data_IF_282579233703
#
_entry.id   IF_282579233703
#
_cell.length_a   1.000
_cell.length_b   1.000
_cell.length_c   1.000
_cell.angle_alpha   90.00
_cell.angle_beta   90.00
_cell.angle_gamma   90.00
#
_symmetry.space_group_name_H-M   'P 1'
#
loop_
_entity.id
_entity.type
_entity.pdbx_description
1 polymer ?
#
# COMPACT_ATOMS: atom_id res chain seq x y z
N UNK A 1 1.82 -6.89 4.14
CA UNK A 1 2.87 -7.17 3.25
C UNK A 1 3.54 -5.83 3.25
N UNK A 2 5.20 -6.17 3.14
CA UNK A 2 5.43 -4.58 2.12
C UNK A 2 6.61 -4.51 1.43
N UNK A 3 6.11 -4.47 -0.26
CA UNK A 3 6.79 -5.24 -1.16
C UNK A 3 7.90 -3.52 -1.25
N UNK A 4 9.03 -3.78 -1.19
CA UNK A 4 9.92 -2.93 -0.99
C UNK A 4 10.31 -2.07 -2.72
N UNK A 5 10.77 -0.90 -2.64
CA UNK A 5 11.70 -0.27 -3.66
C UNK A 5 13.16 -0.32 -3.53
N UNK A 6 13.32 -0.80 -4.25
CA UNK A 6 15.34 -0.66 -4.50
C UNK A 6 15.71 0.50 -3.70
N UNK A 7 16.33 1.04 -2.79
CA UNK A 7 17.18 2.01 -1.88
C UNK A 7 16.43 2.28 -0.97
N UNK A 8 15.63 1.86 -0.21
CA UNK A 8 14.86 2.72 1.01
C UNK A 8 14.96 1.58 2.38
N UNK A 9 15.97 0.74 2.43
CA UNK A 9 15.99 -0.29 3.32
C UNK A 9 15.58 0.61 4.75
N UNK A 10 16.68 1.64 4.70
CA UNK A 10 16.02 2.57 6.45
C UNK A 10 14.56 2.69 6.60
N UNK A 11 14.51 3.10 5.47
CA UNK A 11 12.92 3.91 5.42
C UNK A 11 11.89 2.93 5.74
N UNK A 12 12.33 1.24 4.88
CA UNK A 12 11.30 0.21 5.97
C UNK A 12 11.66 -0.18 7.14
N UNK A 13 12.57 -0.09 7.88
CA UNK A 13 12.96 0.17 9.29
C UNK A 13 11.97 1.14 9.79
N UNK A 14 12.14 2.28 9.27
CA UNK A 14 11.72 3.54 10.04
C UNK A 14 9.69 2.64 9.80
N UNK A 15 9.64 2.47 9.00
CA UNK A 15 7.61 2.37 8.58
C UNK A 15 7.50 0.87 9.44
N UNK A 16 8.45 0.17 9.87
CA UNK A 16 7.97 -1.13 10.57
C UNK A 16 8.22 -0.61 12.37
N UNK A 17 8.78 0.55 12.19
CA UNK A 17 8.91 0.79 14.17
C UNK A 17 8.01 1.56 14.27
N UNK A 18 7.40 2.74 13.64
CA UNK A 18 6.07 3.58 13.24
C UNK A 18 5.00 2.06 13.58
N UNK A 19 4.87 1.48 12.47
CA UNK A 19 3.62 0.00 12.84
C UNK A 19 3.95 -0.59 13.90
N UNK A 20 5.05 -0.35 14.76
CA UNK A 20 5.04 -1.11 16.06
C UNK A 20 4.51 -0.47 17.00
N UNK A 21 4.82 0.84 16.62
CA UNK A 21 4.49 2.04 17.25
C UNK A 21 2.96 2.46 17.79
N UNK A 22 2.31 2.27 16.78
CA UNK A 22 1.15 2.93 16.33
C UNK A 22 -0.46 2.12 15.70
N UNK A 23 0.58 0.52 15.89
CA UNK A 23 -0.89 -0.53 15.64
C UNK A 23 -0.13 -2.26 16.17
N UNK A 24 0.10 -1.94 17.36
CA UNK A 24 1.05 -2.40 18.15
C UNK A 24 0.50 -4.26 18.10
N UNK A 25 -0.78 -4.93 18.11
CA UNK A 25 -1.62 -5.70 17.68
C UNK A 25 -1.60 -6.14 16.29
N UNK A 26 -1.43 -5.51 15.05
CA UNK A 26 -0.70 -6.11 13.51
C UNK A 26 -0.72 -7.24 13.32
N UNK A 27 -0.97 -8.09 12.49
CA UNK A 27 -0.73 -9.17 11.77
C UNK A 27 0.89 -9.34 11.13
N UNK A 28 1.64 -10.36 10.98
CA UNK A 28 2.57 -10.52 10.74
C UNK A 28 2.78 -9.73 9.29
N UNK A 29 4.07 -8.99 9.41
CA UNK A 29 4.47 -7.80 8.20
C UNK A 29 5.76 -8.89 7.35
N UNK A 30 5.04 -9.16 6.08
CA UNK A 30 6.08 -9.88 4.69
C UNK A 30 6.51 -8.52 3.96
N UNK A 31 7.51 -8.76 4.46
CA UNK A 31 8.77 -7.95 3.86
C UNK A 31 8.82 -8.83 2.41
N UNK A 32 8.40 -8.18 1.71
CA UNK A 32 8.96 -8.98 0.00
C UNK A 32 9.99 -8.04 -0.56
N UNK A 33 10.89 -8.72 -1.16
CA UNK A 33 12.20 -7.86 -1.32
C UNK A 33 13.04 -8.12 -1.62
N UNK A 34 14.23 -7.65 -1.61
CA UNK A 34 15.67 -7.77 -2.37
C UNK A 34 16.38 -7.80 -1.39
N UNK A 35 16.65 -7.33 0.15
CA UNK A 35 17.75 -6.85 0.59
C UNK A 35 17.69 -7.69 2.57
N UNK A 36 18.74 -8.23 2.81
CA UNK A 36 18.76 -9.58 3.61
C UNK A 36 19.66 -8.27 4.85
N UNK A 37 19.20 -6.94 4.61
CA UNK A 37 19.43 -5.84 5.73
C UNK A 37 18.71 -5.96 6.99
N UNK A 38 17.16 -6.29 6.97
CA UNK A 38 16.70 -6.32 7.58
C UNK A 38 16.72 -7.08 8.83
N UNK A 39 17.25 -6.78 10.13
CA UNK A 39 17.69 -7.99 11.36
C UNK A 39 16.13 -8.03 11.90
N UNK A 40 15.33 -9.76 11.08
CA UNK A 40 14.02 -9.57 11.91
C UNK A 40 14.26 -10.30 13.34
N UNK A 41 15.52 -10.52 13.64
CA UNK A 41 15.40 -11.01 15.37
C UNK A 41 15.07 -9.49 16.04
N UNK A 42 15.13 -8.28 15.14
CA UNK A 42 14.65 -7.07 16.12
C UNK A 42 13.02 -6.79 16.27
N UNK A 43 11.96 -7.71 15.45
CA UNK A 43 11.11 -7.39 14.93
C UNK A 43 10.05 -8.82 14.95
N UNK A 44 9.58 -8.67 16.26
CA UNK A 44 9.21 -10.19 16.89
C UNK A 44 8.36 -10.37 15.34
N UNK A 45 6.99 -9.47 14.63
CA UNK A 45 6.26 -9.53 14.00
C UNK A 45 6.61 -9.64 12.30
N UNK A 46 8.03 -9.83 11.84
CA UNK A 46 8.18 -9.75 10.78
C UNK A 46 9.29 -10.68 9.94
N UNK A 47 9.15 -10.97 8.80
CA UNK A 47 9.38 -11.98 7.98
C UNK A 47 9.75 -11.40 6.33
N UNK A 48 10.83 -12.03 6.41
CA UNK A 48 11.74 -11.68 5.42
C UNK A 48 11.86 -12.60 4.07
N UNK A 49 11.20 -12.32 2.69
CA UNK A 49 11.33 -13.11 1.47
C UNK A 49 12.10 -12.48 0.63
N UNK A 50 13.02 -13.20 0.01
CA UNK A 50 13.58 -13.29 -0.70
C UNK A 50 13.61 -13.96 -2.22
N UNK A 51 13.27 -12.54 -3.14
CA UNK A 51 12.68 -13.47 -4.58
C UNK A 51 13.77 -13.49 -5.81
N UNK A 52 15.24 -12.69 -5.20
CA UNK A 52 16.82 -13.22 -5.97
C UNK A 52 17.43 -12.27 -5.76
N UNK A 53 18.66 -12.60 -6.25
CA UNK A 53 19.52 -11.19 -6.23
C UNK A 53 18.76 -9.69 -7.08
N UNK A 54 19.53 -8.67 -6.57
CA UNK A 54 19.26 -7.57 -6.83
C UNK A 54 19.04 -6.90 -7.77
N UNK A 55 20.06 -6.81 -8.67
CA UNK A 55 20.41 -6.60 -9.59
C UNK A 55 19.76 -7.28 -10.97
N UNK A 56 18.67 -8.38 -10.46
CA UNK A 56 17.95 -9.43 -11.51
C UNK A 56 16.51 -9.67 -11.81
N UNK A 57 15.86 -9.32 -10.20
CA UNK A 57 14.43 -8.91 -10.10
C UNK A 57 13.73 -7.77 -9.57
N UNK A 58 13.09 -7.81 -10.45
CA UNK A 58 11.98 -6.31 -11.09
C UNK A 58 11.11 -6.47 -9.37
N UNK A 59 10.71 -5.26 -9.19
CA UNK A 59 9.61 -5.04 -8.38
C UNK A 59 8.10 -5.89 -8.44
N UNK A 60 7.91 -6.23 -9.11
CA UNK A 60 6.47 -7.26 -9.69
C UNK A 60 7.02 -8.60 -9.87
N UNK A 61 8.10 -8.92 -10.07
CA UNK A 61 8.98 -10.17 -10.06
C UNK A 61 8.28 -10.72 -8.56
N UNK A 62 9.04 -9.75 -7.37
CA UNK A 62 9.01 -9.93 -6.62
C UNK A 62 8.15 -10.46 -5.56
N UNK A 63 7.31 -9.08 -6.24
CA UNK A 63 5.64 -9.78 -5.09
C UNK A 63 5.15 -10.40 -6.02
N UNK A 64 4.98 -11.06 -7.22
CA UNK A 64 4.38 -12.07 -7.79
C UNK A 64 4.76 -13.56 -7.43
N UNK A 65 5.98 -13.62 -7.06
CA UNK A 65 6.74 -15.04 -6.50
C UNK A 65 6.42 -15.02 -5.48
N UNK A 66 6.09 -13.38 -4.69
CA UNK A 66 5.61 -14.21 -2.85
C UNK A 66 4.63 -14.78 -3.02
N UNK A 67 3.57 -13.48 -3.71
CA UNK A 67 2.39 -14.23 -3.66
C UNK A 67 2.08 -15.73 -4.14
N UNK A 68 2.66 -16.00 -4.93
CA UNK A 68 2.65 -17.45 -5.87
C UNK A 68 3.29 -18.40 -4.86
N UNK A 69 3.88 -17.93 -4.38
CA UNK A 69 4.64 -19.66 -3.39
C UNK A 69 4.55 -19.23 -2.11
N UNK A 70 4.35 -18.39 -1.12
CA UNK A 70 4.73 -18.37 0.08
C UNK A 70 3.09 -17.77 0.75
N UNK A 71 2.41 -16.73 -0.17
CA UNK A 71 1.19 -15.93 0.59
C UNK A 71 0.20 -17.15 0.37
N UNK A 72 -0.59 -17.63 2.14
CA UNK A 72 -1.55 -18.45 1.71
C UNK A 72 -2.59 -17.68 1.80
N UNK A 73 -2.86 -16.26 1.87
CA UNK A 73 -4.08 -15.60 2.01
C UNK A 73 -4.82 -15.13 1.23
N UNK A 74 -6.29 -15.19 0.80
CA UNK A 74 -6.83 -14.71 -0.03
C UNK A 74 -6.95 -13.19 -0.30
N UNK A 75 -6.99 -12.69 1.18
CA UNK A 75 -7.09 -10.97 0.90
C UNK A 75 -5.56 -10.68 1.42
N UNK A 76 -4.75 -9.76 1.32
CA UNK A 76 -3.62 -9.10 1.42
C UNK A 76 -3.80 -7.66 1.66
N UNK A 77 -3.24 -6.85 3.03
CA UNK A 77 -2.89 -5.35 2.72
C UNK A 77 -1.54 -5.46 2.60
N UNK A 78 -1.77 -4.40 1.48
CA UNK A 78 -0.14 -3.92 0.45
C UNK A 78 -0.33 -2.18 1.44
N UNK A 79 1.16 -2.57 2.08
CA UNK A 79 1.85 -0.83 2.01
C UNK A 79 2.94 -0.86 1.81
N UNK A 80 3.29 0.08 1.80
CA UNK A 80 4.51 0.96 0.58
C UNK A 80 5.77 0.45 1.89
N UNK A 81 6.94 0.26 1.49
CA UNK A 81 8.28 0.40 2.19
C UNK A 81 8.72 1.80 2.43
N UNK A 82 7.75 2.65 2.10
CA UNK A 82 8.25 4.21 2.62
C UNK A 82 6.35 4.77 3.41
N UNK A 83 6.03 3.88 3.55
CA UNK A 83 4.21 4.06 4.19
C UNK A 83 4.36 4.38 6.04
N UNK A 84 4.71 5.65 6.12
CA UNK A 84 5.35 5.47 7.72
C UNK A 84 3.97 5.74 8.64
N UNK A 85 3.22 4.88 9.24
CA UNK A 85 1.64 4.97 10.45
C UNK A 85 2.30 5.88 10.91
N UNK A 86 0.91 7.00 11.34
CA UNK A 86 1.21 8.24 11.94
C UNK A 86 0.39 8.06 13.04
N UNK A 87 -0.54 7.71 13.68
CA UNK A 87 -1.76 7.20 14.20
C UNK A 87 -2.40 5.80 13.98
N UNK A 88 -3.16 5.25 15.73
CA UNK A 88 -3.94 3.95 15.11
C UNK A 88 -4.62 4.09 13.81
N UNK A 89 -4.12 3.21 13.75
CA UNK A 89 -5.74 2.74 12.48
C UNK A 89 -7.29 2.83 12.50
N UNK A 90 -8.15 3.26 12.33
CA UNK A 90 -9.50 3.28 12.53
C UNK A 90 -10.03 1.65 12.08
N UNK A 91 -10.02 0.90 13.40
CA UNK A 91 -10.19 -0.71 13.33
C UNK A 91 -11.38 -0.56 12.70
N UNK A 92 -12.78 -0.01 12.69
CA UNK A 92 -14.33 -0.05 12.22
C UNK A 92 -14.22 0.19 11.14
N UNK A 93 -13.43 1.38 10.66
CA UNK A 93 -13.28 1.23 8.95
C UNK A 93 -12.38 0.04 8.26
N UNK A 94 -11.71 -0.61 8.96
CA UNK A 94 -10.67 -1.65 8.59
C UNK A 94 -11.82 -2.64 8.35
N UNK A 95 -12.56 -3.15 9.32
CA UNK A 95 -13.17 -4.45 9.37
C UNK A 95 -14.58 -3.73 8.16
N UNK A 96 -15.21 -2.97 8.24
CA UNK A 96 -15.92 -2.39 7.32
C UNK A 96 -15.34 -2.66 5.92
N UNK A 97 -14.36 -2.20 5.70
CA UNK A 97 -13.63 -2.74 4.18
C UNK A 97 -13.59 -4.19 3.77
N UNK A 98 -12.69 -4.74 4.53
CA UNK A 98 -12.79 -6.30 4.87
C UNK A 98 -13.84 -7.00 4.26
N UNK A 99 -14.95 -6.43 5.27
CA UNK A 99 -16.45 -6.94 4.91
C UNK A 99 -16.87 -6.91 3.44
N UNK A 100 -16.69 -5.76 2.92
CA UNK A 100 -16.94 -5.11 2.03
C UNK A 100 -16.29 -5.86 0.53
N UNK A 101 -14.88 -6.40 1.11
CA UNK A 101 -14.23 -6.66 -0.17
C UNK A 101 -14.53 -8.44 -0.03
N UNK A 102 -15.10 -9.28 0.69
CA UNK A 102 -15.24 -10.50 1.51
C UNK A 102 -16.38 -10.90 1.03
N UNK A 103 -17.64 -10.13 0.45
CA UNK A 103 -18.57 -10.61 0.42
C UNK A 103 -18.91 -10.02 -0.99
N UNK A 104 -18.09 -9.62 -1.74
CA UNK A 104 -18.12 -9.04 -3.36
C UNK A 104 -17.11 -9.57 -3.85
N UNK A 105 -17.17 -10.73 -4.47
CA UNK A 105 -16.40 -11.33 -5.30
C UNK A 105 -15.24 -10.09 -7.00
N UNK A 106 -16.08 -9.38 -7.13
CA UNK A 106 -16.19 -8.19 -8.36
C UNK A 106 -15.44 -7.25 -8.26
N UNK A 107 -14.99 -7.38 -6.17
CA UNK A 107 -13.59 -6.20 -5.81
C UNK A 107 -12.24 -6.22 -6.17
N UNK A 108 -11.31 -5.79 -7.03
CA UNK A 108 -10.22 -5.88 -6.69
C UNK A 108 -9.35 -5.64 -5.67
N UNK A 109 -9.81 -4.53 -5.26
CA UNK A 109 -9.24 -3.73 -3.81
C UNK A 109 -10.19 -2.27 -3.88
N UNK A 110 -9.58 -2.71 -2.52
CA UNK A 110 -10.08 -1.31 -1.40
C UNK A 110 -9.12 -0.54 -1.20
N UNK A 111 -9.10 0.34 -1.54
CA UNK A 111 -7.97 1.44 -1.32
C UNK A 111 -8.66 2.31 0.41
N UNK A 112 -7.07 2.60 1.26
CA UNK A 112 -7.41 3.12 2.60
C UNK A 112 -7.09 4.24 2.61
N UNK A 113 -6.55 4.75 1.57
CA UNK A 113 -6.29 5.93 1.44
C UNK A 113 -6.97 7.11 0.87
N UNK A 114 -7.55 8.31 1.18
CA UNK A 114 -8.53 8.88 0.55
C UNK A 114 -7.59 9.60 -1.09
N UNK A 115 -8.86 9.39 -1.81
CA UNK A 115 -8.20 10.36 -2.80
C UNK A 115 -8.78 10.87 -3.28
N UNK A 116 -8.59 12.34 -3.97
CA UNK A 116 -9.71 12.88 -4.71
C UNK A 116 -10.49 12.71 -5.77
N UNK A 117 -11.41 12.24 -5.77
CA UNK A 117 -12.48 11.33 -6.64
C UNK A 117 -13.55 12.13 -6.78
N UNK A 118 -13.93 12.19 -7.80
CA UNK A 118 -15.64 13.10 -8.47
C UNK A 118 -15.74 11.41 -7.88
N UNK A 119 -17.04 11.30 -6.83
CA UNK A 119 -17.35 9.87 -5.96
C UNK A 119 -18.87 9.70 -7.13
N UNK A 120 -18.27 8.30 -7.73
CA UNK A 120 -19.51 7.18 -8.41
C UNK A 120 -19.62 6.53 -7.54
N UNK A 121 -20.98 6.31 -6.70
CA UNK A 121 -21.21 5.84 -5.83
C UNK A 121 -21.08 3.86 -6.03
N UNK A 122 -20.66 3.09 -5.41
CA UNK A 122 -20.31 1.57 -5.51
C UNK A 122 -21.96 1.02 -5.57
N UNK A 123 -22.39 0.67 -6.23
CA UNK A 123 -23.85 -0.77 -6.24
C UNK A 123 -24.69 -0.11 -4.87
N UNK A 124 -25.05 1.00 -4.77
CA UNK A 124 -25.62 1.82 -3.99
C UNK A 124 -25.38 2.05 -2.37
N UNK A 125 -23.72 1.76 -2.61
CA UNK A 125 -23.62 2.00 -1.16
C UNK A 125 -22.85 3.59 -1.14
N UNK A 126 -23.61 4.54 -0.33
CA UNK A 126 -23.32 6.14 -0.39
C UNK A 126 -21.99 6.08 0.49
N UNK A 127 -21.40 5.43 1.13
CA UNK A 127 -20.24 5.81 1.26
C UNK A 127 -19.09 4.76 1.12
N UNK A 128 -19.13 4.49 -0.07
CA UNK A 128 -18.18 3.41 -0.75
C UNK A 128 -18.28 3.95 -2.22
N UNK A 129 -16.59 3.98 -3.10
CA UNK A 129 -16.72 5.01 -4.35
C UNK A 129 -16.01 4.13 -5.41
N UNK A 130 -16.13 3.93 -6.66
CA UNK A 130 -15.28 3.11 -7.40
C UNK A 130 -14.51 4.05 -8.13
N UNK A 131 -13.07 3.69 -8.19
CA UNK A 131 -12.13 4.52 -8.50
C UNK A 131 -12.84 5.06 -10.07
N UNK A 132 -12.22 5.86 -11.01
CA UNK A 132 -12.59 6.45 -11.64
C UNK A 132 -11.73 5.76 -12.90
N UNK A 133 -11.64 5.57 -14.08
CA UNK A 133 -10.58 5.33 -15.36
C UNK A 133 -9.67 6.87 -15.54
N UNK A 134 -8.74 6.97 -15.10
CA UNK A 134 -7.44 7.25 -15.06
C UNK A 134 -6.23 7.17 -14.89
N UNK A 135 -4.83 7.99 -15.00
CA UNK A 135 -3.92 7.70 -15.46
C UNK A 135 -2.82 6.71 -14.19
N UNK A 136 -3.71 6.91 -13.15
CA UNK A 136 -3.47 6.06 -12.13
C UNK A 136 -4.34 5.23 -10.93
N UNK A 137 -5.32 4.99 -11.75
CA UNK A 137 -6.39 3.98 -11.12
C UNK A 137 -6.07 2.97 -10.16
N UNK A 138 -4.98 1.99 -10.75
CA UNK A 138 -4.10 1.38 -10.53
C UNK A 138 -3.22 2.34 -9.48
N UNK A 139 -3.25 2.57 -7.80
CA UNK A 139 -2.12 2.64 -7.71
C UNK A 139 -1.43 2.01 -6.37
N UNK A 140 -0.23 1.97 -5.58
CA UNK A 140 0.15 1.17 -4.42
C UNK A 140 0.43 1.42 -3.36
N UNK A 141 -0.42 2.44 -3.26
CA UNK A 141 -0.39 3.03 -1.81
C UNK A 141 -1.49 1.84 -1.33
N UNK A 142 -1.71 2.41 0.25
CA UNK A 142 -2.50 1.03 1.61
C UNK A 142 -3.86 0.73 0.50
N UNK A 143 -3.77 -0.34 0.68
CA UNK A 143 -5.07 -1.18 -0.10
C UNK A 143 -5.13 -2.84 0.43
N UNK A 144 -6.44 -2.73 0.71
CA UNK A 144 -6.16 -4.50 0.61
C UNK A 144 -6.59 -4.96 -0.63
N UNK A 145 -5.51 -5.63 -1.32
CA UNK A 145 -5.86 -6.22 -2.17
C UNK A 145 -6.49 -7.87 -2.19
N UNK A 146 -7.65 -8.41 -3.32
CA UNK A 146 -7.26 -9.74 -3.28
C UNK A 146 -6.54 -10.73 -4.09
N UNK A 147 -5.44 -11.74 -3.89
CA UNK A 147 -4.73 -12.08 -3.92
C UNK A 147 -4.71 -12.66 -5.75
N UNK A 148 -5.66 -13.21 -6.01
CA UNK A 148 -6.31 -13.49 -7.21
C UNK A 148 -6.09 -12.90 -8.16
N UNK A 149 -6.75 -11.34 -8.11
CA UNK A 149 -6.76 -10.54 -8.97
C UNK A 149 -5.06 -9.88 -9.46
N UNK A 150 -4.62 -9.45 -7.92
CA UNK A 150 -3.48 -8.97 -7.92
C UNK A 150 -2.23 -9.80 -8.99
N UNK A 151 -2.77 -10.99 -8.30
CA UNK A 151 -1.56 -12.14 -9.25
C UNK A 151 -1.76 -11.96 -10.75
N UNK A 152 -2.91 -11.67 -10.86
CA UNK A 152 -3.61 -11.95 -12.76
C UNK A 152 -3.02 -10.67 -13.18
N UNK A 153 -2.78 -9.35 -12.53
CA UNK A 153 -2.42 -8.14 -12.99
C UNK A 153 -0.93 -8.19 -13.30
N UNK A 154 -0.35 -9.11 -12.08
CA UNK A 154 1.22 -8.73 -12.06
C UNK A 154 1.69 -9.60 -13.33
N UNK A 155 0.84 -11.18 -13.66
CA UNK A 155 1.22 -12.14 -14.64
C UNK A 155 1.22 -11.49 -16.06
N UNK A 156 -0.05 -10.69 -16.17
CA UNK A 156 -0.44 -9.86 -17.20
C UNK A 156 0.71 -8.86 -17.68
N UNK A 157 1.19 -7.96 -16.55
CA UNK A 157 2.32 -6.79 -16.83
C UNK A 157 3.30 -7.45 -17.22
N UNK A 158 4.20 -8.01 -16.54
CA UNK A 158 5.26 -8.66 -16.29
C UNK A 158 6.14 -8.11 -15.11
N UNK A 159 7.85 -8.08 -15.71
CA UNK A 159 8.52 -7.34 -15.05
C UNK A 159 8.28 -5.82 -15.49
N UNK A 160 9.04 -4.89 -14.08
CA UNK A 160 8.58 -3.73 -13.89
C UNK A 160 8.91 -3.01 -12.64
N UNK A 161 9.20 -1.62 -12.85
CA UNK A 161 9.58 -0.88 -11.44
C UNK A 161 7.71 -0.68 -11.00
N UNK A 162 7.75 -0.65 -9.78
CA UNK A 162 6.82 -0.09 -9.14
C UNK A 162 5.91 1.06 -9.97
N UNK A 163 6.26 1.89 -10.12
CA UNK A 163 5.58 3.20 -10.91
C UNK A 163 5.48 2.71 -12.18
N UNK A 164 6.14 1.59 -12.84
CA UNK A 164 5.56 1.46 -14.23
C UNK A 164 4.26 0.25 -14.53
N UNK A 165 4.64 -0.26 -12.90
CA UNK A 165 3.18 -0.66 -12.23
C UNK A 165 2.05 -0.33 -12.48
N UNK A 166 2.23 0.73 -11.57
CA UNK A 166 1.22 2.01 -11.49
C UNK A 166 0.32 2.49 -12.99
N UNK A 167 1.12 3.38 -13.98
CA UNK A 167 0.73 3.57 -14.97
C UNK A 167 0.31 2.13 -16.02
N UNK A 168 1.23 1.50 -15.95
CA UNK A 168 0.48 0.19 -16.66
C UNK A 168 -0.43 -0.50 -16.54
N UNK A 169 -0.59 -0.51 -15.27
CA UNK A 169 -1.72 -1.50 -14.28
C UNK A 169 -2.99 -0.63 -15.05
N UNK A 170 -3.02 0.65 -14.62
CA UNK A 170 -4.11 1.60 -14.82
C UNK A 170 -4.58 1.51 -16.28
N UNK A 171 -3.84 1.53 -17.49
CA UNK A 171 -3.42 1.40 -18.62
C UNK A 171 -4.63 0.43 -19.16
N UNK A 172 -4.52 -0.96 -18.23
CA UNK A 172 -5.06 -1.95 -18.87
C UNK A 172 -5.97 -1.83 -18.13
N UNK A 173 -6.45 -1.65 -16.97
CA UNK A 173 -7.75 -1.98 -16.28
C UNK A 173 -8.48 -0.56 -16.86
N UNK A 174 -8.25 0.77 -17.18
CA UNK A 174 -8.84 1.30 -18.10
C UNK A 174 -9.35 1.11 -19.00
N UNK A 175 -8.67 0.55 -19.99
CA UNK A 175 -8.92 -0.18 -21.45
C UNK A 175 -10.31 -1.32 -21.32
N UNK A 176 -10.02 -1.76 -20.28
CA UNK A 176 -11.18 -3.22 -19.63
C UNK A 176 -11.80 -3.29 -18.72
N UNK A 177 -12.55 -1.83 -18.00
CA UNK A 177 -13.20 -1.45 -17.30
C UNK A 177 -14.59 -2.36 -17.16
N UNK A 178 -14.83 -3.72 -16.64
CA UNK A 178 -15.65 -4.32 -16.72
C UNK A 178 -16.09 -4.66 -15.02
N UNK A 179 -17.57 -4.70 -15.13
CA UNK A 179 -17.87 -4.91 -13.94
C UNK A 179 -17.44 -5.69 -13.06
N UNK A 180 -16.56 -6.91 -13.51
CA UNK A 180 -15.65 -7.29 -12.87
C UNK A 180 -14.18 -7.19 -12.22
N UNK A 181 -13.71 -6.95 -11.50
CA UNK A 181 -12.11 -6.28 -10.86
C UNK A 181 -12.57 -4.84 -10.92
N UNK A 182 -13.45 -4.35 -10.15
CA UNK A 182 -13.38 -2.89 -10.00
C UNK A 182 -12.52 -2.38 -8.21
N UNK A 183 -11.63 -1.48 -8.67
CA UNK A 183 -11.11 -1.04 -7.52
C UNK A 183 -11.96 0.34 -6.66
N UNK A 184 -12.35 0.39 -5.49
CA UNK A 184 -12.66 1.07 -4.67
C UNK A 184 -12.27 1.63 -3.62
N UNK A 185 -13.18 2.56 -3.05
CA UNK A 185 -12.31 3.35 -1.35
C UNK A 185 -13.66 4.22 -0.49
N UNK A 186 -13.81 4.41 0.49
CA UNK A 186 -14.62 4.70 1.39
C UNK A 186 -14.63 6.53 0.83
N UNK A 187 -15.76 6.94 0.34
CA UNK A 187 -15.94 8.21 0.11
C UNK A 187 -15.03 9.11 0.70
N UNK A 188 -14.45 10.21 0.39
CA UNK A 188 -13.76 11.16 1.59
C UNK A 188 -15.05 11.94 1.96
N UNK A 189 -14.83 12.94 3.39
CA UNK A 189 -15.66 13.67 3.85
C UNK A 189 -16.15 15.16 3.50
N UNK A 190 -15.44 15.09 2.70
CA UNK A 190 -14.84 16.74 1.85
C UNK A 190 -15.12 16.70 0.36
N UNK A 191 -15.19 17.61 -0.07
CA UNK A 191 -15.12 18.38 -1.77
C UNK A 191 -13.61 18.63 -1.80
N UNK A 192 -12.60 18.83 -1.06
CA UNK A 192 -11.42 19.32 -1.55
C UNK A 192 -10.51 17.83 -1.57
N UNK A 193 -9.38 17.91 -2.79
CA UNK A 193 -8.89 17.51 -3.29
C UNK A 193 -7.86 17.08 -2.10
N UNK A 194 -7.67 16.25 -1.04
CA UNK A 194 -6.81 15.33 -0.82
C UNK A 194 -6.01 14.74 -1.78
N UNK A 195 -4.86 15.80 -2.30
CA UNK A 195 -3.68 15.12 -2.62
C UNK A 195 -3.21 14.02 -1.37
N UNK A 196 -2.73 12.84 -2.06
CA UNK A 196 -2.26 11.63 -1.24
C UNK A 196 -1.42 11.84 0.29
N UNK A 197 -1.26 12.73 0.86
CA UNK A 197 -0.71 12.98 1.63
C UNK A 197 -0.98 14.57 2.50
N UNK A 198 -1.85 15.27 2.27
CA UNK A 198 -1.57 17.08 2.29
C UNK A 198 -2.96 16.96 3.71
N UNK A 199 -3.41 16.04 3.63
CA UNK A 199 -4.55 16.35 4.87
C UNK A 199 -3.65 16.83 6.23
N UNK A 200 -3.42 17.92 7.09
CA UNK A 200 -2.94 17.58 8.21
C UNK A 200 -4.04 16.84 9.17
N UNK A 201 -5.16 16.77 9.23
CA UNK A 201 -5.48 15.75 10.41
C UNK A 201 -6.01 14.75 9.73
N UNK A 202 -4.70 13.74 9.49
CA UNK A 202 -5.25 12.40 9.23
C UNK A 202 -5.86 11.38 10.33
N UNK A 203 -6.40 11.69 11.15
CA UNK A 203 -7.34 11.18 12.41
C UNK A 203 -8.29 10.34 11.97
N UNK A 204 -9.33 10.62 10.80
CA UNK A 204 -9.99 10.21 10.46
C UNK A 204 -10.13 8.99 8.98
N UNK A 205 -8.31 9.11 8.97
CA UNK A 205 -8.36 8.00 7.94
C UNK A 205 -8.16 6.71 7.91
N UNK A 206 -8.55 5.76 7.62
CA UNK A 206 -8.36 4.10 7.58
C UNK A 206 -7.06 4.31 8.05
N UNK A 207 -6.21 4.41 7.55
CA UNK A 207 -4.99 4.05 8.00
C UNK A 207 -4.03 5.48 7.97
N UNK A 208 -3.79 5.87 8.88
CA UNK A 208 -2.74 7.40 9.02
C UNK A 208 -2.04 7.16 8.67
N UNK A 209 -1.41 8.17 7.55
CA UNK A 209 0.28 7.93 7.71
C UNK A 209 0.90 8.88 6.86
N UNK A 210 2.33 8.84 6.88
CA UNK A 210 3.11 10.27 6.22
C UNK A 210 3.60 9.25 4.51
N UNK A 211 3.72 9.74 3.68
CA UNK A 211 5.05 9.54 3.07
C UNK A 211 6.16 9.76 3.36
N UNK A 212 6.97 8.86 3.77
CA UNK A 212 8.28 9.16 4.31
C UNK A 212 9.48 9.49 3.31
N UNK A 213 9.34 9.42 2.17
CA UNK A 213 9.95 9.89 0.81
C UNK A 213 9.62 10.56 0.20
N UNK A 214 10.35 11.60 -0.10
CA UNK A 214 9.87 11.96 -1.34
C UNK A 214 10.81 12.56 -2.34
N UNK A 215 11.26 11.74 -3.84
CA UNK A 215 12.27 11.75 -4.86
C UNK A 215 13.33 10.98 -4.39
N UNK A 216 13.47 10.32 -3.02
CA UNK A 216 15.17 9.91 -3.17
C UNK A 216 15.08 10.68 -1.69
N UNK A 217 14.48 11.15 -1.02
CA UNK A 217 14.86 11.78 -0.05
C UNK A 217 13.75 11.95 1.42
N UNK A 218 14.23 11.73 2.45
CA UNK A 218 13.14 11.92 3.42
C UNK A 218 12.35 13.36 3.19
N UNK A 219 11.05 12.93 3.65
CA UNK A 219 10.22 13.55 3.24
C UNK A 219 10.20 15.18 4.52
N UNK A 220 10.76 16.24 3.98
CA UNK A 220 11.48 16.98 4.51
C UNK A 220 9.72 17.83 5.71
N UNK A 221 8.59 17.57 5.43
CA UNK A 221 7.54 17.82 5.88
C UNK A 221 7.15 16.58 6.70
N UNK A 222 7.70 16.10 7.27
CA UNK A 222 7.99 15.24 8.51
C UNK A 222 8.85 14.78 9.22
N UNK A 223 9.98 15.96 8.99
CA UNK A 223 11.37 16.35 9.57
C UNK A 223 10.88 15.68 11.25
N UNK A 224 10.17 16.72 11.71
CA UNK A 224 9.74 17.70 13.14
C UNK A 224 8.99 16.00 13.74
N UNK A 225 8.20 15.00 12.69
CA UNK A 225 7.59 14.03 13.34
C UNK A 225 9.28 12.79 13.81
N UNK A 226 9.57 12.37 12.33
CA UNK A 226 11.16 11.69 12.23
C UNK A 226 11.65 12.07 13.42
N UNK A 227 12.41 13.18 14.00
CA UNK A 227 12.91 13.99 14.58
C UNK A 227 12.97 13.36 16.23
N UNK A 228 11.81 13.64 16.89
CA UNK A 228 11.32 13.24 18.33
C UNK A 228 11.81 11.29 18.61
N UNK A 229 11.68 10.57 17.28
CA UNK A 229 12.01 9.35 17.06
C UNK A 229 12.94 8.62 17.18
N UNK A 230 13.98 9.43 17.44
CA UNK A 230 15.71 9.11 16.92
C UNK A 230 15.95 7.98 15.79
N UNK A 231 14.71 8.11 14.57
CA UNK A 231 15.03 7.62 13.67
C UNK A 231 16.21 7.87 12.68
N UNK A 232 17.13 7.41 11.68
CA UNK A 232 18.00 8.07 10.83
C UNK A 232 17.84 9.18 10.37
N UNK A 233 19.13 10.21 10.69
CA UNK A 233 19.06 11.13 10.40
C UNK A 233 19.63 11.57 8.81
N UNK A 234 20.67 10.51 8.34
CA UNK A 234 21.12 10.31 7.00
C UNK A 234 19.82 9.83 5.70
N UNK A 235 20.19 10.28 5.03
CA UNK A 235 19.82 9.93 3.61
C UNK A 235 18.92 8.13 3.75
N UNK A 236 18.08 7.96 3.25
CA UNK A 236 17.51 6.94 3.42
C UNK A 236 17.47 5.68 2.04
N UNK A 237 18.38 6.54 0.54
CA UNK A 237 18.98 5.99 0.20
C UNK A 237 20.81 5.37 0.28
#
# INVERSE_FOLDING_TARGET
MMPTSNGYQRCCETAIQLLGEFWPDHAPVDIVGRNQGIDERRYASVRCFLAGRQERVAWTEALQWYLEKWCQDEFILLLLDDYGICAPPCRERLEKAIGIVSLDDSIASFHLTHMAVRPEPYRNKSDVVRYPAWAYSINTQAAIWRKRHLVTLLRRLGSMSIEAFELRGSEVQNRELTDSQVHVTFRSPGETPLWLDTDPQKMNWTIPYHNLVHRGKWNERYRDFLSHRRLPTENPL
#
